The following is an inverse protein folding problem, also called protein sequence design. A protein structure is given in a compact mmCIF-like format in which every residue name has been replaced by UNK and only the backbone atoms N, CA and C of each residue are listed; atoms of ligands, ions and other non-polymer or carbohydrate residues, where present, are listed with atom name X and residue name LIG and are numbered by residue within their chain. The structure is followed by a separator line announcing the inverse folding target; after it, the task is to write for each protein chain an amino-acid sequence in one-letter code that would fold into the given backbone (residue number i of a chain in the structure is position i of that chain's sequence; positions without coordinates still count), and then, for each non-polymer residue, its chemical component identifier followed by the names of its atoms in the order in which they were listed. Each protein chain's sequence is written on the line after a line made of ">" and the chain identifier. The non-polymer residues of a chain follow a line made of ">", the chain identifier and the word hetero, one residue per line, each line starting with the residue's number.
data_IF_914317250022
#
_entry.id   IF_914317250022
#
_cell.length_a   1.000
_cell.length_b   1.000
_cell.length_c   1.000
_cell.angle_alpha   90.00
_cell.angle_beta   90.00
_cell.angle_gamma   90.00
#
_symmetry.space_group_name_H-M   'P 1'
#
loop_
_entity.id
_entity.type
_entity.pdbx_description
1 polymer ?
#
# COMPACT_ATOMS: atom_id res chain seq x y z
N UNK A 1 -2.50 5.70 -20.72
CA UNK A 1 -3.74 4.60 -20.21
C UNK A 1 -3.38 4.70 -18.74
N UNK A 2 -4.53 5.09 -18.11
CA UNK A 2 -4.18 5.38 -16.20
C UNK A 2 -4.07 4.08 -15.71
N UNK A 3 -2.95 4.23 -14.93
CA UNK A 3 -2.36 3.20 -13.80
C UNK A 3 -3.46 2.93 -12.72
N UNK A 4 -4.39 3.85 -12.54
CA UNK A 4 -5.09 4.16 -11.56
C UNK A 4 -6.41 4.74 -11.57
N UNK A 5 -7.22 4.41 -11.17
CA UNK A 5 -8.83 5.16 -11.38
C UNK A 5 -9.52 4.79 -10.22
N UNK A 6 -10.17 5.94 -9.64
CA UNK A 6 -10.79 6.54 -8.53
C UNK A 6 -11.92 7.05 -9.35
N UNK A 7 -13.15 6.39 -8.78
CA UNK A 7 -14.54 6.60 -8.80
C UNK A 7 -15.31 6.68 -7.98
N UNK A 8 -15.88 7.50 -7.77
CA UNK A 8 -17.02 8.13 -6.56
C UNK A 8 -16.99 7.46 -5.22
N UNK A 9 -15.22 7.64 -4.99
CA UNK A 9 -15.04 6.56 -3.75
C UNK A 9 -15.31 7.25 -2.67
N UNK A 10 -16.16 6.55 -1.86
CA UNK A 10 -16.74 6.69 -0.74
C UNK A 10 -16.55 5.60 0.73
N UNK A 11 -16.02 6.43 1.65
CA UNK A 11 -15.48 5.18 3.41
C UNK A 11 -16.11 6.88 4.32
N UNK A 12 -16.80 5.63 4.85
CA UNK A 12 -17.79 5.93 6.17
C UNK A 12 -17.15 4.95 7.05
N UNK A 13 -17.14 5.70 8.49
CA UNK A 13 -17.03 4.86 9.38
C UNK A 13 -17.66 4.32 10.18
N UNK A 14 -18.47 3.82 10.86
CA UNK A 14 -19.28 3.52 11.72
C UNK A 14 -18.95 2.93 13.37
N UNK A 15 -18.82 3.80 14.76
CA UNK A 15 -18.74 2.56 15.73
C UNK A 15 -19.49 1.94 15.65
N UNK A 16 -19.22 0.89 16.96
CA UNK A 16 -19.92 -0.23 17.09
C UNK A 16 -21.16 -0.57 17.70
N UNK A 17 -21.32 0.84 18.38
CA UNK A 17 -23.25 0.93 18.44
C UNK A 17 -23.79 1.76 17.85
N UNK A 18 -23.06 1.94 16.62
CA UNK A 18 -24.39 2.64 15.83
C UNK A 18 -24.74 4.04 15.62
N UNK A 19 -24.42 5.00 16.99
CA UNK A 19 -24.69 6.05 17.19
C UNK A 19 -24.01 6.87 16.58
N UNK A 20 -22.65 6.83 16.36
CA UNK A 20 -21.45 7.87 15.38
C UNK A 20 -21.14 7.00 13.96
N UNK A 21 -21.30 8.32 12.98
CA UNK A 21 -20.70 8.04 11.71
C UNK A 21 -19.75 9.02 11.48
N UNK A 22 -18.82 8.71 11.11
CA UNK A 22 -17.58 9.36 10.29
C UNK A 22 -18.03 9.22 9.34
N UNK A 23 -18.22 10.35 7.95
CA UNK A 23 -17.66 10.44 6.16
C UNK A 23 -16.53 10.55 6.27
N UNK A 24 -15.07 9.62 6.33
CA UNK A 24 -14.20 9.91 5.30
C UNK A 24 -13.66 10.76 4.38
N UNK A 25 -14.62 10.00 3.72
CA UNK A 25 -14.52 10.19 2.02
C UNK A 25 -15.92 10.27 1.76
N UNK A 26 -16.14 10.98 1.03
CA UNK A 26 -17.94 11.49 0.50
C UNK A 26 -18.34 11.28 -1.26
N UNK A 27 -17.06 11.93 -2.14
CA UNK A 27 -17.44 11.57 -3.41
C UNK A 27 -15.92 11.81 -4.03
N UNK A 28 -14.87 10.98 -3.85
CA UNK A 28 -13.47 11.23 -4.26
C UNK A 28 -13.17 10.83 -6.29
N UNK A 29 -12.84 11.52 -7.02
CA UNK A 29 -12.68 11.17 -8.40
C UNK A 29 -11.40 11.54 -8.84
N UNK A 30 -10.15 10.70 -9.40
CA UNK A 30 -9.12 11.13 -10.21
C UNK A 30 -8.69 9.78 -10.42
N UNK A 31 -7.62 10.28 -11.35
CA UNK A 31 -6.69 9.02 -12.53
C UNK A 31 -5.47 9.57 -12.36
N UNK A 32 -4.40 8.54 -12.29
CA UNK A 32 -3.06 8.63 -12.41
C UNK A 32 -2.64 7.92 -13.10
N UNK A 33 -1.70 8.65 -14.68
CA UNK A 33 -0.69 8.19 -16.06
C UNK A 33 -0.03 7.30 -15.25
N UNK A 34 0.53 6.33 -15.75
CA UNK A 34 1.70 5.68 -15.61
C UNK A 34 2.89 6.81 -15.76
N UNK A 35 3.78 6.91 -14.99
CA UNK A 35 4.93 7.76 -14.53
C UNK A 35 4.64 8.85 -14.03
N UNK A 36 3.31 9.44 -13.48
CA UNK A 36 2.82 10.28 -12.54
C UNK A 36 3.72 10.23 -11.57
N UNK A 37 3.74 11.78 -10.88
CA UNK A 37 3.92 11.33 -9.46
C UNK A 37 2.98 12.94 -9.20
N UNK A 38 2.08 12.27 -8.40
CA UNK A 38 0.48 13.02 -7.45
C UNK A 38 0.86 13.00 -6.00
N UNK A 39 0.71 14.39 -5.88
CA UNK A 39 0.83 14.76 -4.42
C UNK A 39 -0.64 14.67 -3.65
N UNK A 40 -0.91 14.21 -2.50
CA UNK A 40 -2.12 14.33 -2.19
C UNK A 40 -2.41 15.19 -0.35
N UNK A 41 -2.68 16.20 -0.70
CA UNK A 41 -2.75 17.51 0.73
C UNK A 41 -4.04 17.52 1.09
N UNK A 42 -3.80 18.18 2.53
CA UNK A 42 -5.29 18.78 2.95
C UNK A 42 -4.56 18.70 4.63
N UNK A 43 -5.83 19.29 4.90
CA UNK A 43 -5.50 19.44 6.98
C UNK A 43 -5.80 18.37 6.99
N UNK A 44 -4.48 17.90 8.75
CA UNK A 44 -5.27 16.81 9.47
C UNK A 44 -6.58 16.40 9.73
N UNK A 45 -6.80 15.36 9.76
CA UNK A 45 -8.03 14.86 9.44
C UNK A 45 -8.71 14.71 8.29
N UNK A 46 -8.59 15.30 7.68
CA UNK A 46 -9.11 15.59 5.77
C UNK A 46 -9.42 14.37 5.06
N UNK A 47 -9.09 12.59 5.92
CA UNK A 47 -9.16 11.91 4.98
C UNK A 47 -8.14 11.38 4.11
N UNK A 48 -6.90 11.61 4.45
CA UNK A 48 -5.76 11.47 3.15
C UNK A 48 -5.17 9.64 3.71
N UNK A 49 -5.25 10.22 4.56
CA UNK A 49 -4.43 8.07 5.48
C UNK A 49 -5.63 6.74 4.58
N UNK A 50 -6.91 8.09 4.92
CA UNK A 50 -8.32 7.04 4.70
C UNK A 50 -8.16 6.33 3.41
N UNK A 51 -7.79 7.41 2.18
CA UNK A 51 -7.75 7.96 0.64
C UNK A 51 -6.53 6.70 0.63
N UNK A 52 -5.36 6.82 0.71
CA UNK A 52 -4.34 6.03 0.86
C UNK A 52 -4.24 4.49 1.16
N UNK A 53 -4.90 4.19 2.62
CA UNK A 53 -5.44 3.26 2.77
C UNK A 53 -6.40 2.19 1.94
N UNK A 54 -7.35 3.18 0.79
CA UNK A 54 -7.99 2.36 0.04
C UNK A 54 -7.34 2.13 -0.92
N UNK A 55 -6.66 2.70 -1.65
CA UNK A 55 -5.66 2.78 -2.74
C UNK A 55 -4.51 1.71 -2.81
N UNK A 56 -4.44 1.42 -1.57
CA UNK A 56 -3.19 0.06 -0.97
C UNK A 56 -4.24 -1.05 -0.82
N UNK A 57 -5.29 -1.04 -0.77
CA UNK A 57 -6.51 -2.24 -0.63
C UNK A 57 -5.89 -2.79 0.90
N UNK A 58 -5.59 -2.22 1.67
CA UNK A 58 -5.47 -1.85 3.24
C UNK A 58 -7.12 -2.38 3.80
N UNK A 59 -7.59 -1.37 3.24
CA UNK A 59 -9.45 -1.11 3.64
C UNK A 59 -10.24 -1.30 2.44
N UNK A 60 -11.72 -1.44 2.53
CA UNK A 60 -12.57 -1.42 2.06
C UNK A 60 -13.26 -0.29 1.35
N UNK A 61 -13.69 0.25 0.57
CA UNK A 61 -14.60 1.50 0.51
C UNK A 61 -16.02 0.54 0.51
N UNK A 62 -16.68 1.83 0.94
CA UNK A 62 -18.03 1.81 1.87
C UNK A 62 -19.01 2.49 0.09
N UNK A 63 -18.24 2.90 -0.54
CA UNK A 63 -19.07 2.66 -2.21
C UNK A 63 -17.59 3.54 -3.57
N UNK A 64 -18.37 3.17 -4.03
CA UNK A 64 -17.33 3.56 -5.71
C UNK A 64 -16.46 2.49 -5.74
N UNK A 65 -15.35 2.59 -6.65
CA UNK A 65 -14.20 1.97 -6.83
C UNK A 65 -12.92 2.33 -7.17
N UNK A 66 -11.83 1.18 -6.84
CA UNK A 66 -10.42 1.94 -7.26
C UNK A 66 -10.30 0.38 -7.91
N UNK A 67 -9.63 1.06 -9.48
CA UNK A 67 -9.15 0.42 -9.92
C UNK A 67 -7.48 0.87 -10.20
N UNK A 68 -6.56 -0.68 -9.81
CA UNK A 68 -4.73 -0.09 -10.38
C UNK A 68 -4.96 -1.34 -11.19
N UNK A 69 -4.01 -0.82 -12.43
CA UNK A 69 -3.43 -1.80 -13.84
C UNK A 69 -4.87 -2.54 -14.23
N UNK A 70 -6.34 -1.67 -14.29
CA UNK A 70 -7.22 -2.19 -14.99
C UNK A 70 -8.31 -3.00 -13.97
N UNK A 71 -7.76 -3.42 -12.51
CA UNK A 71 -8.37 -4.48 -11.77
C UNK A 71 -9.04 -3.75 -11.10
N UNK A 72 -10.12 -4.31 -10.16
CA UNK A 72 -10.79 -3.09 -9.51
C UNK A 72 -10.80 -4.11 -8.04
N UNK A 73 -9.89 -3.14 -7.23
CA UNK A 73 -9.25 -3.77 -5.93
C UNK A 73 -10.69 -4.74 -5.07
N UNK A 74 -11.98 -3.25 -5.24
CA UNK A 74 -13.08 -4.29 -4.44
C UNK A 74 -13.69 -5.40 -4.44
N UNK A 75 -13.01 -6.09 -5.98
CA UNK A 75 -13.52 -7.20 -6.28
C UNK A 75 -12.47 -8.69 -5.66
N UNK A 76 -11.30 -7.97 -5.59
CA UNK A 76 -10.17 -9.47 -5.31
C UNK A 76 -11.03 -9.54 -3.54
N UNK A 77 -10.41 -11.24 -4.08
CA UNK A 77 -10.41 -12.02 -2.58
C UNK A 77 -9.65 -11.93 -1.59
N UNK A 78 -10.07 -12.04 -0.50
CA UNK A 78 -9.38 -11.66 0.97
C UNK A 78 -7.85 -12.54 0.70
N UNK A 79 -7.46 -13.50 0.23
CA UNK A 79 -6.63 -14.60 0.24
C UNK A 79 -5.94 -13.93 -1.09
N UNK A 80 -6.04 -13.20 -1.93
CA UNK A 80 -5.96 -12.52 -3.40
C UNK A 80 -5.36 -11.38 -2.77
N UNK A 81 -5.64 -10.67 -2.12
CA UNK A 81 -5.36 -9.18 -1.66
C UNK A 81 -3.53 -9.01 -1.65
N UNK A 82 -3.60 -9.95 -0.71
CA UNK A 82 -2.00 -9.73 0.13
C UNK A 82 -1.39 -9.88 -1.11
N UNK A 83 -1.01 -10.94 -2.18
CA UNK A 83 -0.50 -11.30 -3.49
C UNK A 83 -0.73 -9.79 -4.38
N UNK A 84 -2.07 -9.34 -4.16
CA UNK A 84 -2.10 -8.25 -5.58
C UNK A 84 -0.97 -7.24 -5.40
N UNK A 85 -1.03 -6.74 -3.94
CA UNK A 85 -0.55 -5.85 -2.96
C UNK A 85 1.40 -5.74 -3.23
N UNK A 86 1.94 -7.30 -2.81
CA UNK A 86 2.86 -7.23 -3.31
C UNK A 86 3.42 -7.66 -4.87
N UNK A 87 2.70 -8.02 -5.90
CA UNK A 87 3.18 -7.73 -7.14
C UNK A 87 3.19 -6.19 -7.43
N UNK A 88 2.28 -5.62 -7.08
CA UNK A 88 1.68 -4.20 -7.53
C UNK A 88 2.07 -2.96 -7.03
N UNK A 89 2.23 -3.39 -5.86
CA UNK A 89 2.10 -2.05 -5.08
C UNK A 89 3.61 -1.94 -4.04
N UNK A 90 4.46 -0.76 -3.85
CA UNK A 90 5.46 -0.25 -2.99
C UNK A 90 4.55 0.79 -1.95
N UNK A 91 5.08 0.93 -0.89
CA UNK A 91 4.79 0.95 0.20
C UNK A 91 6.10 1.82 0.80
N UNK A 92 6.04 3.02 1.25
CA UNK A 92 6.94 3.39 2.63
C UNK A 92 5.54 4.23 3.44
N UNK A 93 5.98 3.50 4.35
CA UNK A 93 4.78 4.01 6.03
C UNK A 93 5.32 5.09 6.65
N UNK A 94 4.72 5.80 7.16
CA UNK A 94 5.18 7.18 8.48
C UNK A 94 5.81 6.49 9.77
N UNK A 95 5.12 5.23 9.99
CA UNK A 95 6.09 4.02 11.19
C UNK A 95 6.86 2.88 9.89
N UNK A 96 7.76 2.61 10.66
CA UNK A 96 8.70 1.96 10.21
C UNK A 96 8.11 0.46 9.84
N UNK A 97 6.99 -0.39 10.43
CA UNK A 97 6.74 -1.38 10.23
C UNK A 97 7.66 -2.46 9.97
N UNK A 98 8.68 -2.43 11.09
CA UNK A 98 9.70 -3.51 11.38
C UNK A 98 9.34 -4.57 12.00
N UNK A 99 9.58 -5.68 11.66
CA UNK A 99 9.64 -6.87 13.03
C UNK A 99 10.30 -6.37 13.65
N UNK A 100 10.20 -6.43 15.25
CA UNK A 100 11.44 -6.14 15.99
C UNK A 100 12.29 -7.54 16.82
N UNK A 101 11.44 -8.52 16.09
CA UNK A 101 11.85 -9.57 16.49
C UNK A 101 12.95 -10.37 15.35
N UNK A 102 13.15 -9.67 14.30
CA UNK A 102 13.81 -9.71 13.02
C UNK A 102 14.84 -9.04 13.12
N UNK A 103 16.26 -9.82 12.47
CA UNK A 103 17.52 -8.87 12.12
C UNK A 103 17.11 -7.71 10.79
N UNK A 104 17.77 -7.01 10.85
CA UNK A 104 17.64 -5.67 9.89
C UNK A 104 17.88 -6.71 8.40
N UNK A 105 18.41 -7.84 7.59
CA UNK A 105 18.58 -8.76 7.03
C UNK A 105 17.58 -9.30 6.66
N UNK A 106 16.97 -9.76 7.89
CA UNK A 106 15.29 -11.18 7.69
C UNK A 106 13.95 -9.98 7.43
N UNK A 107 14.28 -8.63 7.91
CA UNK A 107 13.18 -7.61 7.36
C UNK A 107 13.30 -7.30 5.93
N UNK A 108 14.65 -7.29 5.64
CA UNK A 108 14.67 -6.74 4.14
C UNK A 108 13.90 -8.10 3.37
N UNK A 109 14.73 -8.73 3.61
CA UNK A 109 14.06 -10.74 3.08
C UNK A 109 12.79 -10.81 2.50
N UNK A 110 11.97 -10.63 3.76
CA UNK A 110 11.01 -11.02 3.97
C UNK A 110 9.85 -11.07 3.00
N UNK A 111 9.52 -9.70 2.37
CA UNK A 111 9.08 -9.51 0.77
C UNK A 111 9.55 -10.88 -0.23
N UNK A 112 10.22 -10.89 -0.64
CA UNK A 112 11.19 -11.72 -1.35
C UNK A 112 10.91 -13.14 -1.11
N UNK A 113 10.93 -13.83 0.32
CA UNK A 113 10.26 -15.01 0.79
C UNK A 113 9.38 -15.26 0.51
N UNK A 114 8.57 -14.21 0.93
CA UNK A 114 6.90 -14.40 0.44
C UNK A 114 6.71 -14.93 -1.06
N UNK A 115 7.71 -13.98 -1.83
CA UNK A 115 7.43 -14.22 -3.16
C UNK A 115 7.77 -15.06 -3.81
N UNK A 116 8.59 -16.48 -2.95
CA UNK A 116 8.85 -17.75 -3.22
C UNK A 116 10.60 -17.20 -3.96
N UNK A 117 11.63 -16.22 -3.71
CA UNK A 117 12.25 -16.12 -4.42
C UNK A 117 13.65 -16.26 -4.27
N UNK A 118 14.55 -17.16 -4.95
CA UNK A 118 15.74 -17.68 -4.46
C UNK A 118 16.62 -17.26 -3.94
N UNK A 119 17.42 -17.33 -2.74
CA UNK A 119 18.13 -17.04 -1.98
C UNK A 119 19.24 -15.69 -2.84
N UNK A 120 20.14 -16.34 -3.64
CA UNK A 120 20.88 -15.88 -4.66
C UNK A 120 20.37 -14.85 -5.24
N UNK A 121 18.88 -14.57 -5.93
CA UNK A 121 18.23 -13.39 -5.87
C UNK A 121 17.89 -12.49 -5.13
N UNK A 122 17.46 -13.06 -3.70
CA UNK A 122 17.28 -12.00 -2.67
C UNK A 122 18.58 -11.14 -2.18
N UNK A 123 20.11 -12.21 -2.17
CA UNK A 123 21.27 -11.72 -1.82
C UNK A 123 21.41 -10.77 -2.92
N UNK A 124 21.44 -10.77 -4.11
CA UNK A 124 21.69 -9.93 -5.21
C UNK A 124 21.19 -8.48 -5.14
N UNK A 125 19.84 -8.65 -4.98
CA UNK A 125 18.65 -7.15 -5.30
C UNK A 125 19.50 -7.03 -3.68
N UNK A 126 19.67 -7.74 -2.61
CA UNK A 126 19.77 -6.42 -1.35
C UNK A 126 21.47 -5.68 -1.30
N UNK A 127 22.30 -6.28 -1.99
CA UNK A 127 23.42 -5.99 -2.17
C UNK A 127 22.92 -4.82 -2.62
N UNK A 128 22.80 -4.72 -3.93
CA UNK A 128 22.16 -3.75 -4.96
C UNK A 128 22.04 -2.03 -3.87
N UNK A 129 20.23 -2.62 -3.22
CA UNK A 129 19.98 -1.59 -2.39
C UNK A 129 20.83 -1.09 -1.55
N UNK A 130 21.73 -2.19 -0.19
CA UNK A 130 22.77 -1.67 0.73
C UNK A 130 23.96 -0.64 -0.15
N UNK A 131 24.42 -0.91 -1.73
CA UNK A 131 25.05 -0.20 -1.86
C UNK A 131 24.70 1.58 -2.45
N UNK A 132 23.04 1.33 -3.00
CA UNK A 132 22.59 2.96 -2.72
C UNK A 132 22.11 3.42 -1.69
N UNK A 133 21.89 2.68 -0.65
CA UNK A 133 21.88 3.61 0.55
C UNK A 133 22.62 4.26 1.10
N UNK A 134 24.03 2.97 1.22
CA UNK A 134 24.89 3.66 1.83
C UNK A 134 25.17 2.24 3.23
N UNK A 135 24.24 1.24 3.51
CA UNK A 135 24.01 0.59 4.91
C UNK A 135 24.46 -0.79 4.83
N UNK A 136 25.77 -0.84 3.90
CA UNK A 136 26.53 -2.36 3.28
C UNK A 136 26.98 -2.58 5.42
N UNK A 137 27.38 -1.62 5.93
CA UNK A 137 27.78 -1.93 7.45
C UNK A 137 26.85 -2.33 8.70
N UNK A 138 25.68 -1.74 8.71
CA UNK A 138 24.94 -2.23 9.37
C UNK A 138 23.77 -3.43 9.69
N UNK A 139 24.40 -4.58 8.22
CA UNK A 139 23.70 -5.50 8.03
C UNK A 139 24.25 -6.71 8.23
N UNK A 140 25.47 -6.82 9.10
CA UNK A 140 25.53 -8.31 9.80
C UNK A 140 25.42 -8.44 11.16
#
# INVERSE_FOLDING_TARGET
>A
MAILEVEHLKKTYTTRLGSNRVEALKDVNFTVERGEFVAIMGESGSGKTTLLNLLAALDKPTGGQVRLNGKNLGELKEKEIAGFRRENLGFVFQDFNLLDTFSLRDNIYLPLVLEGKKYEEMSLRAEQKKKKLGITQILN
#
